data_IF_487460218200
#
_entry.id   IF_487460218200
#
_cell.length_a   1.000
_cell.length_b   1.000
_cell.length_c   1.000
_cell.angle_alpha   90.00
_cell.angle_beta   90.00
_cell.angle_gamma   90.00
#
_symmetry.space_group_name_H-M   'P 1'
#
loop_
_entity.id
_entity.type
_entity.pdbx_description
1 polymer ?
#
# COMPACT_ATOMS: atom_id res chain seq x y z
N UNK A 1 9.50 -2.18 36.34
CA UNK A 1 9.32 -1.94 35.09
C UNK A 1 8.00 -1.58 34.92
N UNK A 2 8.07 -0.28 34.71
CA UNK A 2 6.64 0.30 34.31
C UNK A 2 6.70 0.45 32.82
N UNK A 3 5.39 0.11 32.46
CA UNK A 3 5.29 0.00 30.84
C UNK A 3 4.99 1.65 30.36
N UNK A 4 5.63 2.14 29.68
CA UNK A 4 5.84 3.31 29.00
C UNK A 4 4.56 3.55 28.35
N UNK A 5 3.16 3.93 29.04
CA UNK A 5 2.24 4.53 28.38
C UNK A 5 3.09 5.33 27.58
N UNK A 6 3.90 5.37 26.94
CA UNK A 6 4.02 6.81 25.77
C UNK A 6 2.42 7.64 25.42
N UNK A 7 2.05 8.65 25.87
CA UNK A 7 0.93 9.76 25.37
C UNK A 7 1.40 10.02 23.90
N UNK A 8 0.22 8.65 23.36
CA UNK A 8 -0.20 8.74 21.95
C UNK A 8 -0.30 10.26 21.44
N UNK A 9 0.40 11.06 21.21
CA UNK A 9 0.39 11.73 20.19
C UNK A 9 -0.72 11.35 18.95
N UNK A 10 -1.89 11.87 18.69
CA UNK A 10 -2.69 11.37 18.17
C UNK A 10 -2.14 10.83 16.40
N UNK A 11 -1.66 10.11 16.44
CA UNK A 11 -1.47 9.95 14.99
C UNK A 11 -2.61 9.85 14.26
N UNK A 12 -2.21 10.87 13.31
CA UNK A 12 -3.29 11.11 11.64
C UNK A 12 -3.28 9.75 11.21
N UNK A 13 -2.02 9.65 10.35
CA UNK A 13 -2.01 8.67 9.58
C UNK A 13 -0.75 7.34 9.89
N UNK A 14 -1.06 6.43 9.39
CA UNK A 14 -0.66 4.93 9.24
C UNK A 14 -0.30 3.89 8.20
N UNK A 15 1.06 3.68 7.81
CA UNK A 15 0.49 3.01 6.84
C UNK A 15 1.12 1.84 7.20
N UNK A 16 0.31 0.48 6.21
CA UNK A 16 1.20 -0.96 6.39
C UNK A 16 0.85 -1.62 4.89
N UNK A 17 1.94 -2.19 4.54
CA UNK A 17 1.91 -2.65 3.30
C UNK A 17 0.90 -3.68 3.31
N UNK A 18 0.22 -3.66 1.94
CA UNK A 18 -0.97 -4.99 2.27
C UNK A 18 -0.30 -6.20 1.93
N UNK A 19 0.97 -6.60 1.71
CA UNK A 19 1.27 -8.10 1.63
C UNK A 19 1.80 -8.21 3.57
N UNK A 20 1.75 -6.93 3.93
CA UNK A 20 2.32 -7.45 5.21
C UNK A 20 1.03 -7.58 6.10
N UNK A 21 -0.31 -7.70 5.93
CA UNK A 21 -1.45 -8.28 6.83
C UNK A 21 -1.96 -9.16 6.59
N UNK A 22 -2.13 -10.16 7.31
CA UNK A 22 -2.14 -11.99 7.23
C UNK A 22 -3.73 -12.02 8.17
N UNK A 23 -3.85 -13.16 7.95
CA UNK A 23 -5.32 -13.62 9.07
C UNK A 23 -6.58 -12.71 9.05
N UNK A 24 -7.36 -11.88 7.95
CA UNK A 24 -8.00 -11.13 7.48
C UNK A 24 -9.56 -12.13 8.14
N UNK A 25 -10.11 -11.10 8.58
CA UNK A 25 -11.68 -11.56 9.29
C UNK A 25 -12.76 -10.40 9.43
N UNK A 26 -13.94 -10.70 8.90
CA UNK A 26 -14.90 -9.51 9.02
C UNK A 26 -15.50 -10.17 10.46
N UNK A 27 -16.31 -9.07 11.50
CA UNK A 27 -16.54 -9.60 12.56
C UNK A 27 -18.41 -8.68 12.48
N UNK A 28 -19.31 -9.75 12.91
CA UNK A 28 -20.58 -8.83 12.77
C UNK A 28 -21.22 -9.08 14.39
N UNK A 29 -20.84 -8.78 15.23
CA UNK A 29 -21.11 -8.62 16.94
C UNK A 29 -22.83 -8.57 16.42
N UNK A 30 -23.81 -9.44 17.27
CA UNK A 30 -24.97 -9.04 17.85
C UNK A 30 -25.07 -7.95 18.40
N UNK A 31 -24.14 -7.38 19.11
CA UNK A 31 -23.90 -5.76 19.82
C UNK A 31 -22.78 -4.89 19.22
N UNK A 32 -23.28 -4.17 19.45
CA UNK A 32 -21.50 -3.24 18.50
C UNK A 32 -21.46 -2.84 17.29
N UNK A 33 -20.27 -2.15 17.07
CA UNK A 33 -19.88 -1.89 15.60
C UNK A 33 -19.25 -3.13 14.64
N UNK A 34 -19.61 -3.29 13.59
CA UNK A 34 -18.60 -4.41 12.90
C UNK A 34 -17.55 -3.98 12.77
N UNK A 35 -16.52 -4.79 12.38
CA UNK A 35 -15.17 -4.47 12.72
C UNK A 35 -14.83 -5.57 11.67
N UNK A 36 -13.45 -4.77 10.57
CA UNK A 36 -12.05 -5.75 9.98
C UNK A 36 -11.14 -5.85 10.84
N UNK A 37 -10.95 -7.14 11.11
CA UNK A 37 -9.23 -7.82 12.17
C UNK A 37 -8.75 -8.51 11.49
N UNK A 38 -7.21 -8.08 11.47
CA UNK A 38 -6.37 -8.72 10.84
C UNK A 38 -5.21 -8.72 11.59
N UNK A 39 -4.05 -9.16 11.57
CA UNK A 39 -2.38 -9.29 11.65
C UNK A 39 -1.70 -8.62 10.93
N UNK A 40 -1.22 -7.42 11.07
CA UNK A 40 -0.21 -6.88 10.42
C UNK A 40 1.34 -7.49 11.10
N UNK A 41 1.80 -7.20 9.97
CA UNK A 41 3.21 -7.86 10.12
C UNK A 41 4.22 -6.63 10.07
N UNK A 42 5.08 -6.47 11.44
CA UNK A 42 5.73 -5.66 10.89
C UNK A 42 7.03 -5.66 9.81
N UNK A 43 7.36 -4.37 9.34
CA UNK A 43 8.34 -4.09 8.48
C UNK A 43 9.60 -3.94 9.17
N UNK A 44 11.06 -3.70 8.32
CA UNK A 44 12.10 -3.23 9.08
C UNK A 44 12.27 -2.21 9.11
N UNK A 45 13.02 -1.27 10.06
CA UNK A 45 12.53 0.11 10.28
C UNK A 45 11.41 0.71 10.32
N UNK A 46 10.15 -0.32 10.32
CA UNK A 46 8.81 0.38 10.94
C UNK A 46 8.39 1.02 11.79
N UNK A 47 9.65 0.95 13.15
CA UNK A 47 9.44 1.01 14.92
C UNK A 47 7.99 0.54 15.35
N UNK A 48 7.38 -0.70 14.74
CA UNK A 48 6.58 -1.64 15.75
C UNK A 48 7.17 -3.38 15.51
N UNK A 49 7.57 -3.44 16.91
CA UNK A 49 7.98 -4.81 17.08
C UNK A 49 6.94 -5.97 17.04
N UNK A 50 7.20 -7.11 16.79
CA UNK A 50 6.20 -8.69 17.38
C UNK A 50 4.95 -8.35 16.32
N UNK A 51 4.15 -8.79 16.19
CA UNK A 51 3.12 -9.29 15.01
C UNK A 51 1.75 -8.52 15.93
N UNK A 52 1.16 -7.35 15.12
CA UNK A 52 0.06 -6.36 15.72
C UNK A 52 -0.80 -7.09 14.79
N UNK A 53 -1.92 -6.59 16.12
CA UNK A 53 -3.50 -6.88 16.19
C UNK A 53 -3.75 -5.63 15.46
N UNK A 54 -4.63 -5.50 14.47
CA UNK A 54 -4.96 -4.54 13.59
C UNK A 54 -6.68 -4.34 13.41
N UNK A 55 -7.31 -3.41 14.14
CA UNK A 55 -8.98 -3.39 14.41
C UNK A 55 -9.37 -2.61 13.54
N UNK A 56 -9.80 -2.71 12.66
CA UNK A 56 -10.78 -1.43 11.75
C UNK A 56 -12.40 -1.24 12.33
N UNK A 57 -12.88 -0.46 12.73
CA UNK A 57 -14.34 -0.58 13.55
C UNK A 57 -15.07 0.52 12.24
N UNK A 58 -15.98 0.40 12.03
CA UNK A 58 -16.97 0.92 10.82
C UNK A 58 -17.65 1.28 11.54
N UNK A 59 -18.11 3.03 11.91
CA UNK A 59 -19.56 3.72 12.11
C UNK A 59 -20.65 3.99 11.40
N UNK A 60 -20.27 4.10 9.99
CA UNK A 60 -21.21 4.31 8.92
C UNK A 60 -21.49 3.43 8.10
N UNK A 61 -21.30 2.19 8.48
CA UNK A 61 -21.43 0.78 7.17
C UNK A 61 -20.29 0.86 6.43
N UNK A 62 -20.43 0.35 5.41
CA UNK A 62 -19.03 -0.28 4.26
C UNK A 62 -18.39 -1.37 4.67
N UNK A 63 -17.80 -2.14 5.89
CA UNK A 63 -17.27 -2.63 6.71
C UNK A 63 -17.10 -4.22 5.79
N UNK A 64 -18.30 -4.84 5.39
CA UNK A 64 -18.55 -5.93 4.30
C UNK A 64 -17.91 -5.67 3.18
N UNK A 65 -18.40 -4.85 2.60
CA UNK A 65 -17.77 -4.30 1.32
C UNK A 65 -15.89 -4.27 1.16
N UNK A 66 -15.29 -3.10 2.01
CA UNK A 66 -14.32 -3.37 2.47
C UNK A 66 -13.35 -4.87 3.00
N UNK A 67 -13.79 -5.40 3.61
CA UNK A 67 -13.38 -6.66 4.06
C UNK A 67 -13.11 -7.72 2.46
N UNK A 68 -14.55 -7.58 1.34
CA UNK A 68 -14.30 -8.17 0.40
C UNK A 68 -13.30 -7.99 -0.46
N UNK A 69 -12.92 -6.78 -0.29
CA UNK A 69 -11.92 -6.25 -1.17
C UNK A 69 -10.78 -5.85 -0.87
N UNK A 70 -10.26 -5.85 0.13
CA UNK A 70 -9.11 -6.09 1.05
C UNK A 70 -8.99 -8.02 1.08
N UNK A 71 -10.05 -8.44 1.34
CA UNK A 71 -9.05 -9.53 0.45
C UNK A 71 -8.91 -10.42 -0.90
N UNK A 72 -10.00 -9.66 -1.78
CA UNK A 72 -9.42 -9.74 -3.02
C UNK A 72 -7.88 -9.47 -3.46
N UNK A 73 -7.78 -8.14 -3.05
CA UNK A 73 -6.48 -7.28 -3.29
C UNK A 73 -5.79 -8.27 -2.78
N UNK A 74 -5.60 -9.11 -1.85
CA UNK A 74 -4.85 -10.26 -0.70
C UNK A 74 -4.58 -11.68 -1.69
N UNK A 75 -5.58 -12.07 -2.21
CA UNK A 75 -5.57 -12.80 -3.08
C UNK A 75 -4.53 -12.85 -4.25
N UNK A 76 -4.89 -11.79 -5.15
CA UNK A 76 -4.23 -11.47 -6.14
C UNK A 76 -2.46 -10.66 -5.63
N UNK A 77 -2.60 -10.23 -4.70
CA UNK A 77 -1.24 -10.23 -4.19
C UNK A 77 -0.57 -11.38 -4.75
N UNK A 78 -1.10 -12.65 -3.47
CA UNK A 78 -0.17 -13.61 -3.18
C UNK A 78 -0.34 -14.43 -4.95
N UNK A 79 -1.45 -14.30 -5.64
CA UNK A 79 -0.83 -15.12 -7.00
C UNK A 79 0.47 -14.13 -7.97
N UNK A 80 0.61 -12.75 -7.80
CA UNK A 80 1.57 -12.10 -8.85
C UNK A 80 2.60 -11.61 -8.43
N UNK A 81 2.60 -12.19 -6.66
CA UNK A 81 3.91 -11.27 -6.40
C UNK A 81 3.98 -10.24 -6.27
N UNK A 82 3.26 -9.23 -6.90
CA UNK A 82 3.18 -7.78 -6.90
C UNK A 82 2.18 -6.94 -6.42
N UNK A 83 2.66 -5.91 -5.79
CA UNK A 83 1.31 -5.31 -5.59
C UNK A 83 0.86 -4.24 -6.76
N UNK A 84 -0.84 -4.55 -6.86
CA UNK A 84 -1.46 -4.03 -7.96
C UNK A 84 -1.11 -3.06 -8.34
N UNK A 85 -0.35 -2.90 -9.28
CA UNK A 85 -0.19 -1.34 -10.24
C UNK A 85 -1.68 -0.86 -10.55
N UNK A 86 -1.20 0.71 -10.15
CA UNK A 86 -2.52 1.47 -10.62
C UNK A 86 -3.18 1.53 -11.54
N UNK A 87 -4.86 0.87 -11.81
CA UNK A 87 -5.24 0.72 -13.24
C UNK A 87 -5.52 2.31 -13.80
N UNK A 88 -4.91 3.37 -13.28
CA UNK A 88 -4.53 4.53 -13.80
C UNK A 88 -3.75 4.30 -14.77
N UNK A 89 -4.22 4.52 -15.74
CA UNK A 89 -3.38 4.42 -17.24
C UNK A 89 -2.19 5.70 -17.45
N UNK A 90 -1.00 5.48 -17.12
CA UNK A 90 -0.34 6.70 -17.26
C UNK A 90 -0.61 7.72 -18.33
N UNK A 91 -0.86 9.03 -17.95
CA UNK A 91 -1.27 9.96 -18.86
C UNK A 91 0.12 9.99 -19.71
N UNK A 92 -0.92 9.62 -21.47
CA UNK A 92 -0.06 9.89 -22.39
C UNK A 92 0.70 11.48 -22.64
N UNK A 93 2.00 10.97 -22.49
CA UNK A 93 3.03 12.02 -22.58
C UNK A 93 2.52 13.17 -23.72
N UNK A 94 2.17 14.02 -23.92
CA UNK A 94 1.92 15.49 -25.10
C UNK A 94 3.57 15.93 -25.17
N UNK A 95 3.65 15.52 -25.61
CA UNK A 95 4.90 16.72 -26.17
C UNK A 95 4.81 17.91 -26.28
N UNK A 96 6.17 18.55 -26.19
CA UNK A 96 5.37 20.27 -26.26
C UNK A 96 5.20 21.44 -27.12
N UNK A 97 4.01 21.78 -27.14
CA UNK A 97 3.78 21.69 -28.17
C UNK A 97 4.17 23.06 -29.32
N UNK A 98 5.11 22.67 -30.25
CA UNK A 98 5.83 23.37 -31.48
C UNK A 98 7.24 23.36 -30.78
N UNK A 99 7.64 22.31 -32.12
CA UNK A 99 8.75 22.30 -33.24
C UNK A 99 8.86 21.31 -33.95
N UNK A 100 8.86 21.46 -34.70
CA UNK A 100 9.36 20.11 -35.74
C UNK A 100 10.87 19.81 -34.96
N UNK A 101 10.95 18.37 -35.05
CA UNK A 101 11.78 17.86 -34.77
C UNK A 101 12.93 18.12 -35.15
N UNK A 102 14.19 18.39 -34.93
CA UNK A 102 15.39 18.17 -35.40
C UNK A 102 15.59 16.50 -35.33
N UNK A 103 15.72 16.86 -37.29
CA UNK A 103 16.73 15.52 -37.54
C UNK A 103 18.14 14.82 -37.11
N UNK A 104 17.23 13.63 -36.29
CA UNK A 104 18.36 13.12 -35.37
C UNK A 104 19.57 13.28 -35.59
N UNK A 105 20.80 14.19 -34.99
CA UNK A 105 21.87 13.76 -35.52
C UNK A 105 22.63 12.07 -35.55
N UNK A 106 23.03 11.69 -36.74
CA UNK A 106 23.46 10.36 -37.33
C UNK A 106 24.65 9.68 -36.63
N UNK A 107 25.04 10.42 -35.18
CA UNK A 107 25.77 10.48 -34.10
C UNK A 107 25.19 9.75 -33.05
N UNK A 108 24.98 8.36 -33.13
CA UNK A 108 24.90 8.04 -31.65
C UNK A 108 25.57 8.82 -30.39
N UNK A 109 24.83 9.05 -29.44
CA UNK A 109 25.21 9.74 -28.13
C UNK A 109 26.92 8.84 -27.13
N UNK A 110 27.40 10.09 -26.86
CA UNK A 110 28.95 9.20 -26.61
C UNK A 110 28.32 8.03 -25.31
N UNK A 111 28.95 6.92 -26.04
CA UNK A 111 28.58 5.69 -24.69
C UNK A 111 29.40 6.14 -23.95
N UNK A 112 28.95 5.51 -22.77
CA UNK A 112 29.33 5.69 -21.19
C UNK A 112 30.38 4.58 -21.26
N UNK A 113 31.57 5.03 -21.70
CA UNK A 113 32.50 4.27 -21.28
C UNK A 113 32.63 3.50 -19.88
N UNK A 114 32.60 2.26 -19.75
CA UNK A 114 32.47 1.39 -18.50
C UNK A 114 33.82 1.42 -17.73
N UNK A 115 33.78 2.10 -16.79
CA UNK A 115 35.02 2.49 -16.07
C UNK A 115 34.87 1.04 -15.46
N UNK A 116 36.44 0.25 -16.09
CA UNK A 116 36.66 -1.01 -15.21
C UNK A 116 37.51 -0.57 -14.01
#
# INVERSE_FOLDING_TARGET
>A
MALNAVMLEQVNSYTIPHANIRDQKFVQPLFGANRFEAIAVPVANGHVEGRAMLVLTFKEGGGFDFATIARKMSERIQETGEVPAHEEELPGYEGPPGDSLPAYPDEAPPGYEQHR
#
